data_IF_833092070076
#
_entry.id   IF_833092070076
#
_cell.length_a   1.000
_cell.length_b   1.000
_cell.length_c   1.000
_cell.angle_alpha   90.00
_cell.angle_beta   90.00
_cell.angle_gamma   90.00
#
_symmetry.space_group_name_H-M   'P 1'
#
loop_
_entity.id
_entity.type
_entity.pdbx_description
1 polymer ?
#
# COMPACT_ATOMS: atom_id res chain seq x y z
N UNK A 1 31.95 22.20 25.99
CA UNK A 1 30.63 21.54 26.40
C UNK A 1 29.71 22.31 25.89
N UNK A 2 29.27 21.15 24.35
CA UNK A 2 27.78 22.45 24.08
C UNK A 2 28.31 21.65 22.73
N UNK A 3 27.41 20.78 21.88
CA UNK A 3 27.04 20.49 20.83
C UNK A 3 25.16 20.28 20.73
N UNK A 4 24.47 20.88 19.88
CA UNK A 4 23.45 20.33 19.72
C UNK A 4 23.06 19.46 18.26
N UNK A 5 22.40 18.29 18.07
CA UNK A 5 22.11 17.29 16.92
C UNK A 5 20.69 17.47 16.50
N UNK A 6 20.21 18.30 15.51
CA UNK A 6 18.71 17.83 14.94
C UNK A 6 19.32 16.76 14.22
N UNK A 7 18.40 15.84 14.45
CA UNK A 7 18.42 14.47 13.44
C UNK A 7 17.16 14.95 12.59
N UNK A 8 17.22 15.72 11.46
CA UNK A 8 16.84 15.43 9.78
C UNK A 8 16.76 14.27 9.33
N UNK A 9 15.88 13.03 9.86
CA UNK A 9 15.76 11.81 9.25
C UNK A 9 15.23 12.17 7.43
N UNK A 10 16.19 12.75 6.80
CA UNK A 10 16.17 11.97 5.14
C UNK A 10 16.22 11.21 5.33
N UNK A 11 15.19 9.96 4.91
CA UNK A 11 15.84 8.50 5.20
C UNK A 11 15.06 9.16 3.23
N UNK A 12 16.59 8.11 2.53
CA UNK A 12 16.73 7.66 1.17
C UNK A 12 16.39 6.60 1.10
N UNK A 13 14.95 6.54 0.94
CA UNK A 13 14.57 5.40 -0.02
C UNK A 13 13.71 5.41 -1.35
N UNK A 14 14.27 5.56 -2.32
CA UNK A 14 13.23 5.34 -3.77
C UNK A 14 14.10 4.22 -4.47
N UNK A 15 15.09 3.72 -3.99
CA UNK A 15 15.90 2.10 -4.91
C UNK A 15 15.53 1.02 -5.16
N UNK A 16 14.48 0.71 -4.04
CA UNK A 16 14.15 -0.88 -3.93
C UNK A 16 12.98 -0.95 -4.86
N UNK A 17 11.98 -0.45 -4.87
CA UNK A 17 10.87 -0.62 -5.94
C UNK A 17 11.62 -0.75 -7.51
N UNK A 18 12.76 -0.03 -7.84
CA UNK A 18 13.62 -0.07 -9.54
C UNK A 18 13.42 -1.29 -9.46
N UNK A 19 14.61 -1.79 -9.41
CA UNK A 19 14.94 -3.59 -9.03
C UNK A 19 13.86 -4.61 -9.42
N UNK A 20 12.71 -4.29 -9.39
CA UNK A 20 11.74 -5.34 -9.75
C UNK A 20 10.81 -4.96 -10.77
N UNK A 21 10.80 -3.83 -11.33
CA UNK A 21 10.36 -3.42 -12.62
C UNK A 21 11.09 -3.87 -13.49
N UNK A 22 12.81 -3.54 -13.24
CA UNK A 22 13.79 -3.84 -14.97
C UNK A 22 13.98 -4.99 -15.45
N UNK A 23 13.52 -6.18 -14.76
CA UNK A 23 13.48 -7.49 -15.05
C UNK A 23 12.28 -8.25 -15.33
N UNK A 24 10.90 -7.59 -15.68
CA UNK A 24 9.85 -8.19 -16.06
C UNK A 24 9.10 -7.82 -17.51
N UNK A 25 9.74 -7.48 -18.12
CA UNK A 25 9.09 -7.28 -19.29
C UNK A 25 9.83 -8.48 -20.42
N UNK A 26 9.58 -9.82 -20.81
CA UNK A 26 10.07 -10.58 -21.71
C UNK A 26 8.19 -10.48 -22.92
N UNK A 27 7.89 -9.87 -23.84
CA UNK A 27 6.46 -10.08 -24.66
C UNK A 27 6.37 -10.64 -25.48
N UNK A 28 6.42 -12.12 -25.29
CA UNK A 28 6.35 -13.24 -25.91
C UNK A 28 5.64 -14.72 -24.94
N UNK A 29 4.42 -14.84 -24.57
CA UNK A 29 3.97 -15.57 -23.64
C UNK A 29 2.53 -15.72 -23.65
N UNK A 30 2.02 -15.49 -24.74
CA UNK A 30 0.31 -15.91 -24.99
C UNK A 30 -0.19 -17.25 -25.76
N UNK A 31 -0.79 -17.40 -25.14
CA UNK A 31 -1.31 -19.00 -25.59
C UNK A 31 -1.08 -20.29 -25.57
N UNK A 32 -1.63 -21.55 -24.48
CA UNK A 32 -2.48 -22.42 -24.47
C UNK A 32 -2.81 -23.30 -23.44
N UNK A 33 -4.34 -23.64 -23.55
CA UNK A 33 -4.91 -24.61 -22.75
C UNK A 33 -6.09 -25.04 -21.41
N UNK A 34 -6.84 -24.94 -21.35
CA UNK A 34 -8.18 -25.21 -20.88
C UNK A 34 -7.41 -26.83 -19.85
N UNK A 35 -8.58 -26.80 -18.41
CA UNK A 35 -8.93 -28.30 -17.90
C UNK A 35 -7.99 -28.88 -17.21
N UNK A 36 -7.76 -28.41 -15.43
CA UNK A 36 -8.37 -30.17 -15.03
C UNK A 36 -8.23 -28.91 -13.33
N UNK A 37 -9.09 -29.52 -12.16
CA UNK A 37 -9.99 -29.38 -11.51
C UNK A 37 -8.58 -29.65 -9.89
N UNK A 38 -7.74 -28.69 -9.75
CA UNK A 38 -7.03 -28.29 -8.66
C UNK A 38 -6.99 -26.42 -8.58
N UNK A 39 -6.93 -26.24 -7.07
CA UNK A 39 -6.67 -24.72 -6.72
C UNK A 39 -6.06 -23.80 -7.95
N UNK A 40 -6.82 -23.09 -8.38
CA UNK A 40 -6.44 -21.65 -9.49
C UNK A 40 -6.02 -21.05 -8.56
N UNK A 41 -4.35 -21.02 -8.63
CA UNK A 41 -3.42 -19.46 -8.29
C UNK A 41 -4.09 -18.70 -9.54
N UNK A 42 -4.13 -17.35 -9.24
CA UNK A 42 -4.13 -16.36 -10.07
C UNK A 42 -2.84 -16.49 -11.08
N UNK A 43 -2.97 -15.75 -12.58
CA UNK A 43 -1.62 -15.91 -13.41
C UNK A 43 -0.75 -15.07 -12.66
N UNK A 44 -1.69 -13.98 -11.73
CA UNK A 44 0.20 -13.31 -11.12
C UNK A 44 0.28 -14.14 -9.61
N UNK A 45 0.03 -14.91 -9.16
CA UNK A 45 0.57 -15.58 -8.58
C UNK A 45 1.45 -16.49 -8.80
N UNK A 46 1.16 -16.91 -10.17
CA UNK A 46 2.02 -18.57 -10.68
C UNK A 46 3.11 -17.67 -11.33
N UNK A 47 3.10 -16.29 -11.95
CA UNK A 47 4.12 -15.56 -12.76
C UNK A 47 4.96 -15.18 -11.21
N UNK A 48 4.87 -14.77 -10.01
CA UNK A 48 5.18 -14.53 -9.08
C UNK A 48 5.88 -15.85 -8.46
N UNK A 49 5.43 -17.08 -8.44
CA UNK A 49 6.43 -18.21 -8.27
C UNK A 49 7.31 -18.53 -9.11
N UNK A 50 7.31 -18.46 -10.67
CA UNK A 50 7.72 -18.49 -11.72
C UNK A 50 8.69 -17.79 -11.70
N UNK A 51 8.74 -16.73 -11.14
CA UNK A 51 9.49 -15.14 -11.37
C UNK A 51 10.61 -15.37 -10.44
N UNK A 52 10.39 -16.24 -9.62
CA UNK A 52 11.07 -16.89 -7.79
C UNK A 52 12.71 -17.34 -8.56
N UNK A 53 13.97 -16.85 -8.63
CA UNK A 53 15.22 -17.12 -9.10
C UNK A 53 15.00 -18.30 -8.34
N UNK A 54 16.10 -19.38 -9.00
CA UNK A 54 16.44 -20.76 -8.39
C UNK A 54 16.98 -20.26 -6.89
N UNK A 55 17.16 -20.92 -5.85
CA UNK A 55 18.44 -20.42 -4.94
C UNK A 55 19.48 -20.41 -4.92
N UNK A 56 20.26 -21.60 -5.89
CA UNK A 56 21.58 -21.06 -6.51
C UNK A 56 21.95 -20.03 -7.04
N UNK A 57 20.87 -19.38 -8.02
CA UNK A 57 20.79 -18.05 -8.63
C UNK A 57 21.08 -17.08 -8.03
N UNK A 58 20.34 -16.92 -6.97
CA UNK A 58 20.40 -15.65 -5.93
C UNK A 58 21.63 -15.76 -5.48
N UNK A 59 22.44 -17.10 -5.07
CA UNK A 59 23.61 -16.62 -4.15
C UNK A 59 25.25 -17.01 -5.05
N UNK A 60 25.14 -17.13 -6.25
CA UNK A 60 26.19 -16.90 -7.20
C UNK A 60 27.07 -15.42 -6.83
N UNK A 61 26.86 -14.51 -6.12
CA UNK A 61 27.71 -13.37 -6.45
C UNK A 61 28.47 -13.62 -5.31
N UNK A 62 28.48 -14.23 -4.32
CA UNK A 62 28.94 -14.67 -3.26
C UNK A 62 30.39 -15.42 -3.33
N UNK A 63 29.75 -16.65 -3.89
CA UNK A 63 31.26 -17.39 -4.41
C UNK A 63 32.31 -16.20 -5.21
N UNK A 64 32.58 -15.91 -6.29
CA UNK A 64 33.50 -14.77 -6.52
C UNK A 64 33.94 -13.90 -5.35
N UNK A 65 33.83 -13.66 -3.98
CA UNK A 65 34.61 -13.07 -3.14
C UNK A 65 35.67 -13.83 -2.43
N UNK A 66 35.16 -14.89 -2.59
CA UNK A 66 36.18 -15.78 -1.38
C UNK A 66 37.34 -16.11 -2.29
N UNK A 67 37.42 -16.03 -3.54
CA UNK A 67 38.70 -17.19 -4.30
C UNK A 67 39.58 -15.68 -4.38
N UNK A 68 39.49 -14.50 -3.82
CA UNK A 68 40.52 -13.12 -4.04
C UNK A 68 42.05 -13.42 -2.58
N UNK A 69 41.65 -14.21 -1.96
CA UNK A 69 41.83 -14.09 -0.44
C UNK A 69 42.71 -15.66 -0.19
N UNK A 70 43.18 -16.32 -1.71
CA UNK A 70 44.30 -17.32 -1.11
C UNK A 70 45.56 -16.93 -1.68
N UNK A 71 46.36 -15.87 -0.68
CA UNK A 71 47.47 -15.71 -1.35
C UNK A 71 48.32 -15.61 0.22
N UNK A 72 48.52 -16.75 1.15
CA UNK A 72 49.53 -16.97 1.92
C UNK A 72 49.98 -18.61 2.09
N UNK A 73 50.21 -19.46 1.28
CA UNK A 73 50.62 -21.30 1.65
C UNK A 73 52.15 -20.96 2.45
N UNK A 74 52.26 -21.03 3.77
CA UNK A 74 53.49 -22.38 3.62
C UNK A 74 53.43 -22.62 5.03
N UNK A 75 53.85 -24.00 5.37
CA UNK A 75 54.38 -24.60 6.25
C UNK A 75 53.81 -25.43 7.71
N UNK A 76 54.17 -26.95 6.81
CA UNK A 76 54.64 -27.90 7.37
C UNK A 76 54.15 -29.29 8.20
N UNK A 77 53.62 -29.82 7.10
CA UNK A 77 54.10 -31.60 7.37
C UNK A 77 53.18 -32.70 7.89
N UNK A 78 52.53 -33.34 6.74
CA UNK A 78 51.80 -35.06 7.55
C UNK A 78 53.35 -35.63 8.56
N UNK A 79 52.39 -36.54 9.47
CA UNK A 79 52.67 -37.66 8.99
C UNK A 79 51.81 -38.88 9.65
N UNK A 80 51.96 -39.60 9.32
CA UNK A 80 50.73 -41.26 9.41
C UNK A 80 50.58 -41.80 10.47
N UNK A 81 49.00 -42.45 10.41
CA UNK A 81 49.03 -43.60 10.72
C UNK A 81 47.63 -44.71 10.79
N UNK A 82 47.91 -45.36 10.14
CA UNK A 82 46.27 -46.76 10.10
C UNK A 82 45.94 -47.33 11.47
N UNK A 83 44.67 -47.55 10.87
CA UNK A 83 43.82 -48.89 11.47
C UNK A 83 43.09 -48.59 13.03
N UNK A 84 41.76 -49.27 12.89
CA UNK A 84 40.75 -50.77 13.33
C UNK A 84 39.69 -50.50 13.22
N UNK A 85 39.45 -51.67 12.58
CA UNK A 85 37.87 -51.61 12.15
C UNK A 85 37.28 -52.56 13.56
N UNK A 86 35.81 -51.76 13.89
CA UNK A 86 34.60 -52.86 14.60
C UNK A 86 34.91 -52.54 16.42
N UNK A 87 33.38 -51.18 15.95
CA UNK A 87 32.05 -52.26 17.11
C UNK A 87 31.24 -51.00 16.97
N UNK A 88 29.98 -51.40 16.86
CA UNK A 88 28.43 -51.48 17.90
C UNK A 88 28.14 -49.94 17.54
N UNK A 89 27.65 -49.46 16.31
CA UNK A 89 25.91 -48.88 16.85
C UNK A 89 25.68 -48.57 18.48
N UNK A 90 25.70 -47.17 18.44
CA UNK A 90 24.83 -46.65 19.44
C UNK A 90 25.13 -44.71 19.50
N UNK A 91 26.04 -44.52 18.88
CA UNK A 91 26.63 -43.33 18.98
C UNK A 91 26.19 -42.58 17.36
N UNK A 92 26.06 -43.09 16.37
CA UNK A 92 25.14 -42.20 15.22
C UNK A 92 24.06 -41.19 15.29
N UNK A 93 23.33 -41.57 16.00
CA UNK A 93 21.94 -41.32 16.23
C UNK A 93 21.90 -39.83 16.80
N UNK A 94 23.28 -40.25 17.77
CA UNK A 94 23.36 -38.62 19.01
C UNK A 94 24.45 -37.68 18.20
N UNK A 95 25.24 -37.87 17.06
CA UNK A 95 26.30 -37.50 17.07
C UNK A 95 25.64 -36.57 15.46
N UNK A 96 24.40 -37.40 15.09
CA UNK A 96 23.61 -36.57 13.63
C UNK A 96 23.06 -35.54 14.32
N UNK A 97 22.27 -35.50 15.43
CA UNK A 97 20.94 -35.04 15.99
C UNK A 97 22.08 -33.52 16.74
N UNK A 98 23.19 -33.49 17.06
CA UNK A 98 24.37 -32.89 17.54
C UNK A 98 24.90 -32.23 16.41
N UNK A 99 25.29 -32.70 15.19
CA UNK A 99 25.48 -32.18 13.75
C UNK A 99 24.31 -31.27 13.46
N UNK A 100 23.27 -31.76 13.18
CA UNK A 100 22.16 -31.27 12.83
C UNK A 100 21.81 -30.06 13.61
N UNK A 101 21.84 -29.88 14.56
CA UNK A 101 21.75 -29.31 15.59
C UNK A 101 23.22 -27.74 15.67
N UNK A 102 24.04 -28.03 15.34
CA UNK A 102 25.15 -27.34 15.12
C UNK A 102 25.13 -26.81 13.49
N UNK A 103 24.89 -27.29 12.95
CA UNK A 103 24.53 -27.11 11.27
C UNK A 103 22.94 -25.96 11.39
N UNK A 104 22.13 -26.35 12.02
CA UNK A 104 21.71 -24.86 12.48
C UNK A 104 21.63 -23.98 12.99
N UNK A 105 22.98 -24.26 14.27
CA UNK A 105 23.64 -23.31 14.90
C UNK A 105 24.26 -22.44 14.23
N UNK A 106 24.61 -22.81 12.85
CA UNK A 106 25.57 -22.19 11.28
C UNK A 106 24.39 -22.09 10.63
N UNK A 107 22.79 -21.99 10.94
CA UNK A 107 22.02 -21.38 9.62
C UNK A 107 22.08 -19.67 10.07
N UNK A 108 23.60 -19.21 9.09
CA UNK A 108 23.04 -17.92 9.55
C UNK A 108 21.87 -17.41 9.56
N UNK A 109 21.25 -16.71 10.63
CA UNK A 109 20.11 -16.01 10.40
C UNK A 109 20.19 -14.84 9.95
N UNK A 110 19.69 -14.84 8.62
CA UNK A 110 19.36 -14.13 7.95
C UNK A 110 17.89 -12.97 7.97
N UNK A 111 18.54 -11.89 8.21
CA UNK A 111 17.72 -10.88 8.55
C UNK A 111 17.01 -10.21 7.08
N UNK A 112 16.43 -9.98 7.04
CA UNK A 112 15.21 -9.17 5.98
C UNK A 112 14.26 -8.17 6.50
N UNK A 113 14.07 -6.81 6.17
CA UNK A 113 13.26 -5.92 5.95
C UNK A 113 11.43 -6.51 6.08
N UNK A 114 11.07 -6.33 7.06
CA UNK A 114 9.93 -6.68 6.97
C UNK A 114 8.85 -5.71 6.13
N UNK A 115 8.42 -6.05 4.87
CA UNK A 115 7.40 -5.29 4.36
C UNK A 115 6.30 -5.14 4.84
N UNK A 116 5.54 -6.05 5.05
CA UNK A 116 4.11 -6.49 5.66
C UNK A 116 3.70 -5.40 6.73
N UNK A 117 4.91 -5.43 7.81
CA UNK A 117 4.85 -4.38 8.46
C UNK A 117 5.24 -2.68 8.47
N UNK A 118 5.72 -2.30 7.43
CA UNK A 118 6.08 -1.43 6.98
C UNK A 118 5.09 -0.33 6.23
N UNK A 119 4.19 -1.34 5.43
CA UNK A 119 2.49 -1.37 4.69
C UNK A 119 1.58 -1.04 6.06
N UNK A 120 2.00 -1.76 6.81
CA UNK A 120 0.95 -1.49 7.80
C UNK A 120 0.99 -0.60 9.15
N UNK A 121 2.15 0.14 8.80
CA UNK A 121 2.64 1.25 9.65
C UNK A 121 2.14 2.34 8.72
N UNK A 122 2.44 2.34 7.37
CA UNK A 122 1.85 3.52 6.35
C UNK A 122 0.23 3.57 6.31
N UNK A 123 -0.04 2.50 5.92
CA UNK A 123 -1.66 2.32 6.43
C UNK A 123 -2.06 3.34 7.32
N UNK A 124 -1.78 3.17 8.80
CA UNK A 124 -2.01 3.89 9.79
C UNK A 124 -1.72 5.39 9.95
N UNK A 125 -0.88 5.86 9.23
CA UNK A 125 -0.03 6.80 9.45
C UNK A 125 -1.02 7.51 8.50
N UNK A 126 -1.80 7.04 7.07
CA UNK A 126 -2.61 7.52 6.30
C UNK A 126 -3.65 7.72 7.22
N UNK A 127 -4.17 6.75 7.67
CA UNK A 127 -5.50 7.54 8.26
C UNK A 127 -5.34 8.39 9.91
N UNK A 128 -4.16 8.52 10.09
CA UNK A 128 -4.29 9.25 10.95
C UNK A 128 -3.90 11.09 10.29
N UNK A 129 -3.22 10.80 9.66
CA UNK A 129 -2.87 12.43 8.40
C UNK A 129 -4.64 12.44 7.84
N UNK A 130 -5.35 11.60 7.26
CA UNK A 130 -6.49 11.80 6.73
C UNK A 130 -7.97 12.69 7.71
N UNK A 131 -7.24 11.74 8.67
CA UNK A 131 -8.51 12.42 10.18
C UNK A 131 -8.48 13.94 10.40
N UNK A 132 -6.57 14.02 10.29
CA UNK A 132 -6.27 15.12 10.67
C UNK A 132 -6.47 15.79 10.66
N UNK A 133 -6.42 16.33 8.69
CA UNK A 133 -6.95 16.91 7.76
C UNK A 133 -8.37 17.33 7.70
N UNK A 134 -9.56 16.05 8.45
CA UNK A 134 -11.18 16.36 8.06
C UNK A 134 -11.46 16.83 9.42
N UNK A 135 -10.77 16.55 10.43
CA UNK A 135 -11.80 16.59 11.57
C UNK A 135 -10.39 17.09 12.55
N UNK A 136 -9.58 17.61 12.50
CA UNK A 136 -8.64 18.51 13.00
C UNK A 136 -7.56 17.64 13.63
N UNK A 137 -6.58 18.32 14.60
CA UNK A 137 -5.49 17.76 15.37
C UNK A 137 -5.67 16.99 16.83
N UNK A 138 -6.83 17.21 17.16
CA UNK A 138 -7.21 16.44 18.75
C UNK A 138 -7.55 15.09 18.19
N UNK A 139 -8.68 15.41 16.70
CA UNK A 139 -8.88 13.62 16.24
C UNK A 139 -7.76 12.87 15.82
N UNK A 140 -6.81 13.66 15.52
CA UNK A 140 -5.92 12.90 14.93
C UNK A 140 -5.17 12.01 16.15
N UNK A 141 -4.72 12.37 17.30
CA UNK A 141 -3.97 12.37 18.49
C UNK A 141 -5.05 11.31 19.52
N UNK A 142 -6.40 11.61 18.90
CA UNK A 142 -7.45 10.56 19.78
C UNK A 142 -6.96 9.22 18.76
N UNK A 143 -7.38 8.92 17.64
CA UNK A 143 -6.94 8.01 16.70
C UNK A 143 -5.40 7.19 16.99
N UNK A 144 -4.56 8.64 16.50
CA UNK A 144 -3.26 7.50 16.88
C UNK A 144 -3.11 6.94 18.38
N UNK A 145 -3.83 7.70 19.06
CA UNK A 145 -3.39 6.71 21.05
C UNK A 145 -4.25 5.74 20.97
N UNK A 146 -4.98 5.18 20.50
CA UNK A 146 -6.16 4.29 20.10
C UNK A 146 -5.45 3.41 18.96
N UNK A 147 -4.66 3.86 17.96
CA UNK A 147 -3.56 2.59 16.75
C UNK A 147 -2.65 1.90 17.67
N UNK A 148 -2.00 2.79 19.02
CA UNK A 148 -1.09 2.53 19.58
C UNK A 148 -1.30 1.70 20.34
N UNK A 149 -2.73 2.10 21.42
CA UNK A 149 -2.60 1.01 22.95
C UNK A 149 -3.58 -0.50 22.03
N UNK A 150 -4.06 -0.61 20.46
CA UNK A 150 -4.19 -1.78 19.54
C UNK A 150 -3.22 -2.31 19.33
N UNK A 151 -1.79 -1.79 18.88
CA UNK A 151 -1.04 -2.38 18.53
C UNK A 151 -0.39 -4.28 19.24
N UNK A 152 -1.33 -4.58 20.10
CA UNK A 152 -0.78 -5.88 20.76
C UNK A 152 -1.72 -6.71 20.21
N UNK A 153 -2.86 -6.41 19.27
CA UNK A 153 -3.77 -7.35 18.63
C UNK A 153 -3.38 -7.94 17.24
N UNK A 154 -3.48 -9.14 16.90
CA UNK A 154 -3.09 -10.02 16.02
C UNK A 154 -3.02 -9.32 14.76
N UNK A 155 -2.06 -9.23 14.21
CA UNK A 155 -1.30 -8.70 13.04
C UNK A 155 -2.03 -9.45 11.59
N UNK A 156 -2.89 -9.99 11.33
CA UNK A 156 -3.42 -10.63 10.20
C UNK A 156 -4.78 -9.55 9.69
N UNK A 157 -5.41 -8.89 10.55
CA UNK A 157 -6.60 -7.91 9.89
C UNK A 157 -6.94 -6.76 10.27
N UNK A 158 -5.73 -5.56 10.36
CA UNK A 158 -5.97 -4.41 10.83
C UNK A 158 -7.11 -3.74 10.20
N UNK A 159 -8.46 -4.09 10.07
CA UNK A 159 -9.66 -3.32 9.65
C UNK A 159 -10.28 -2.34 10.66
N UNK A 160 -9.53 -2.32 11.77
CA UNK A 160 -10.48 -1.62 13.37
C UNK A 160 -9.56 -1.95 14.10
N UNK A 161 -9.68 -0.43 15.40
CA UNK A 161 -8.96 -0.68 16.33
C UNK A 161 -9.77 -0.42 17.05
N UNK A 162 -10.09 -0.85 18.53
CA UNK A 162 -10.87 -1.08 19.52
C UNK A 162 -9.69 -0.34 20.93
N UNK A 163 -10.71 -0.21 21.50
CA UNK A 163 -9.50 0.60 23.10
C UNK A 163 -10.76 1.07 24.02
N UNK A 164 -10.66 0.67 25.55
CA UNK A 164 -11.31 0.79 26.57
C UNK A 164 -11.77 2.74 26.52
N UNK A 165 -12.41 3.22 27.01
CA UNK A 165 -12.40 4.95 27.54
C UNK A 165 -10.94 5.28 28.19
N UNK A 166 -10.82 4.32 29.18
CA UNK A 166 -9.81 4.86 30.10
C UNK A 166 -8.40 5.02 29.43
N UNK A 167 -7.91 3.15 28.61
CA UNK A 167 -6.90 3.58 27.75
C UNK A 167 -6.97 4.27 26.99
N UNK A 168 -7.58 5.33 26.19
CA UNK A 168 -7.89 6.00 25.29
C UNK A 168 -7.55 6.99 25.67
N UNK A 169 -8.05 7.54 26.99
CA UNK A 169 -7.72 8.94 28.15
C UNK A 169 -6.18 8.80 28.28
N UNK A 170 -5.76 7.43 28.60
CA UNK A 170 -4.66 7.59 29.20
C UNK A 170 -3.31 7.67 28.48
N UNK A 171 -3.40 7.14 26.80
CA UNK A 171 -2.51 6.87 26.19
C UNK A 171 -2.79 8.76 25.22
N UNK A 172 -3.72 9.20 24.89
CA UNK A 172 -3.61 10.55 24.84
C UNK A 172 -3.45 11.66 25.76
N UNK A 173 -2.98 11.55 27.02
CA UNK A 173 -2.47 12.50 27.98
C UNK A 173 -0.79 11.97 28.02
N UNK A 174 -0.73 10.99 27.39
CA UNK A 174 0.98 10.65 26.60
C UNK A 174 1.28 11.72 25.97
N UNK A 175 0.23 11.99 24.77
CA UNK A 175 1.01 13.23 23.60
C UNK A 175 1.38 14.47 23.37
N UNK A 176 1.51 15.19 23.18
CA UNK A 176 1.66 16.63 22.98
C UNK A 176 0.03 16.71 22.32
N UNK A 177 -0.52 17.96 23.03
CA UNK A 177 -1.52 18.17 23.26
C UNK A 177 -2.63 17.57 24.00
N UNK A 178 -2.39 16.50 24.42
CA UNK A 178 -3.34 15.83 24.97
C UNK A 178 -3.84 15.86 26.32
N UNK A 179 -3.19 16.54 27.06
CA UNK A 179 -2.91 16.95 28.50
C UNK A 179 -4.19 18.03 28.88
N UNK A 180 -4.25 18.59 27.69
CA UNK A 180 -5.39 19.96 27.96
C UNK A 180 -6.73 18.94 27.34
N UNK A 181 -7.11 17.75 26.95
CA UNK A 181 -8.10 17.23 26.45
C UNK A 181 -9.05 16.76 27.65
N UNK A 182 -10.36 17.39 27.58
CA UNK A 182 -11.29 16.79 28.33
C UNK A 182 -11.61 15.40 28.17
N UNK A 183 -12.20 14.51 28.92
CA UNK A 183 -12.81 13.67 28.41
C UNK A 183 -14.03 13.82 27.69
N UNK A 184 -15.12 14.90 28.13
CA UNK A 184 -16.30 15.16 27.46
C UNK A 184 -15.62 15.70 25.81
N UNK A 185 -14.50 16.28 25.38
CA UNK A 185 -13.82 16.48 24.13
C UNK A 185 -13.40 15.12 23.64
N UNK A 186 -13.24 14.45 24.07
CA UNK A 186 -12.70 12.83 23.73
C UNK A 186 -13.95 12.14 23.07
N UNK A 187 -15.38 12.27 23.73
CA UNK A 187 -16.39 11.43 23.70
C UNK A 187 -16.98 12.43 22.00
N UNK A 188 -16.67 13.83 22.15
CA UNK A 188 -16.98 14.41 20.88
C UNK A 188 -16.62 14.23 19.71
N UNK A 189 -15.19 13.73 20.15
CA UNK A 189 -14.07 13.45 18.82
C UNK A 189 -14.83 11.66 17.84
N UNK A 190 -14.61 10.93 19.84
CA UNK A 190 -15.52 9.12 18.86
C UNK A 190 -16.50 9.07 18.41
N UNK A 191 -17.24 10.36 18.73
CA UNK A 191 -18.78 9.96 17.71
C UNK A 191 -17.99 11.09 16.16
N UNK A 192 -17.78 12.11 16.12
CA UNK A 192 -16.91 12.41 14.76
C UNK A 192 -16.61 11.33 14.17
N UNK A 193 -15.26 10.44 14.46
CA UNK A 193 -15.06 9.65 14.07
C UNK A 193 -15.95 7.81 13.33
N UNK A 194 -17.22 8.15 14.13
CA UNK A 194 -18.39 7.20 13.64
C UNK A 194 -18.10 6.32 14.41
N UNK A 195 -17.58 6.65 15.67
CA UNK A 195 -16.67 5.23 16.68
C UNK A 195 -17.99 4.21 17.20
N UNK A 196 -18.15 2.96 17.15
CA UNK A 196 -19.02 1.95 17.24
C UNK A 196 -18.81 1.48 19.08
N UNK A 197 -19.92 1.50 20.00
CA UNK A 197 -19.63 1.59 21.03
C UNK A 197 -20.59 0.13 21.00
N UNK A 198 -19.54 -0.58 21.73
CA UNK A 198 -19.46 -2.03 22.07
C UNK A 198 -19.55 -2.32 23.92
N UNK A 199 -20.94 -2.31 24.30
CA UNK A 199 -20.98 -2.64 26.09
C UNK A 199 -20.46 -4.44 26.62
N UNK A 200 -20.01 -4.30 26.51
CA UNK A 200 -19.10 -5.68 27.28
C UNK A 200 -19.37 -5.90 29.00
N UNK A 201 -19.77 -6.92 29.52
CA UNK A 201 -19.80 -7.33 30.93
C UNK A 201 -18.23 -6.36 31.75
N UNK A 202 -17.08 -6.50 30.76
CA UNK A 202 -15.99 -5.83 31.73
C UNK A 202 -16.13 -4.22 31.15
N UNK A 203 -17.16 -3.46 30.51
CA UNK A 203 -16.76 -2.03 30.09
C UNK A 203 -17.18 -2.15 28.99
N UNK A 204 -17.60 -0.50 28.64
CA UNK A 204 -17.60 -0.22 27.20
C UNK A 204 -15.99 0.13 26.06
N UNK A 205 -16.58 -1.18 24.72
CA UNK A 205 -15.47 -0.57 23.98
C UNK A 205 -15.67 -0.17 22.96
N UNK A 206 -14.72 0.97 22.57
CA UNK A 206 -14.96 2.14 21.63
C UNK A 206 -13.99 1.80 19.97
N UNK A 207 -14.86 1.26 19.35
CA UNK A 207 -14.24 0.76 17.95
C UNK A 207 -14.54 1.44 16.56
N UNK A 208 -12.83 1.89 16.14
CA UNK A 208 -13.29 2.46 14.59
C UNK A 208 -12.70 2.17 13.50
N UNK A 209 -13.31 1.98 12.64
CA UNK A 209 -13.23 1.16 11.18
C UNK A 209 -11.98 2.02 10.37
N UNK A 210 -10.84 1.13 10.51
CA UNK A 210 -9.74 1.99 9.77
C UNK A 210 -10.00 1.84 7.99
N UNK A 211 -10.98 0.54 7.40
CA UNK A 211 -11.32 0.14 6.59
C UNK A 211 -12.54 1.37 6.07
N UNK A 212 -13.06 2.11 6.92
CA UNK A 212 -14.00 2.94 6.10
C UNK A 212 -13.07 4.53 6.50
N UNK A 213 -12.19 4.51 6.97
CA UNK A 213 -11.09 5.67 6.64
C UNK A 213 -10.14 5.53 4.88
N UNK A 214 -9.85 4.68 5.23
CA UNK A 214 -9.21 4.28 4.08
C UNK A 214 -10.63 4.48 2.88
N UNK A 215 -11.11 4.01 2.31
CA UNK A 215 -12.68 4.07 1.64
C UNK A 215 -12.56 5.31 1.55
N UNK A 216 -12.84 6.08 2.40
CA UNK A 216 -12.95 7.39 2.20
C UNK A 216 -11.70 8.49 1.83
N UNK A 217 -10.80 8.08 2.06
CA UNK A 217 -9.26 8.67 1.30
C UNK A 217 -9.46 8.27 -0.43
N UNK A 218 -9.73 6.67 -0.71
CA UNK A 218 -9.68 6.58 -2.18
C UNK A 218 -11.06 7.30 -2.69
N UNK A 219 -12.07 7.98 -2.16
CA UNK A 219 -13.09 8.42 -2.73
C UNK A 219 -12.70 9.84 -2.88
N UNK A 220 -11.93 10.40 -1.84
CA UNK A 220 -11.17 12.17 -2.54
C UNK A 220 -10.60 11.80 -2.85
N UNK A 221 -9.51 10.86 -3.18
CA UNK A 221 -8.91 10.75 -4.85
C UNK A 221 -9.46 10.56 -5.86
N UNK A 222 -10.12 9.98 -6.34
CA UNK A 222 -11.25 9.94 -7.23
C UNK A 222 -11.85 11.05 -7.25
N UNK A 223 -12.68 11.38 -6.44
CA UNK A 223 -13.12 12.54 -7.03
C UNK A 223 -12.50 14.15 -7.36
N UNK A 224 -11.24 13.93 -6.75
CA UNK A 224 -10.04 14.81 -7.19
C UNK A 224 -9.88 14.71 -8.52
N UNK A 225 -9.68 13.32 -8.78
CA UNK A 225 -9.43 12.88 -10.78
C UNK A 225 -10.89 13.52 -11.63
N UNK A 226 -12.30 13.65 -10.74
CA UNK A 226 -13.58 13.44 -11.65
C UNK A 226 -13.32 15.19 -11.84
N UNK A 227 -13.17 16.10 -10.69
CA UNK A 227 -13.00 17.45 -10.43
C UNK A 227 -11.55 17.96 -11.98
N UNK A 228 -10.21 17.73 -11.82
CA UNK A 228 -9.77 17.44 -12.84
C UNK A 228 -9.96 17.54 -13.96
N UNK A 229 -10.62 16.59 -14.73
CA UNK A 229 -11.12 16.35 -15.69
C UNK A 229 -12.68 16.77 -16.49
N UNK A 230 -13.34 16.52 -15.20
CA UNK A 230 -14.90 17.10 -15.62
C UNK A 230 -15.01 18.16 -15.23
N UNK A 231 -14.62 18.60 -14.26
CA UNK A 231 -14.72 19.67 -13.73
C UNK A 231 -15.68 20.09 -12.51
N UNK A 232 -16.11 20.98 -12.00
CA UNK A 232 -17.22 21.17 -10.27
C UNK A 232 -18.36 20.91 -10.67
N UNK A 233 -19.23 20.71 -11.55
CA UNK A 233 -20.60 20.03 -11.00
C UNK A 233 -20.57 18.68 -11.47
N UNK A 234 -19.72 18.40 -12.29
CA UNK A 234 -19.41 16.56 -12.21
C UNK A 234 -19.09 16.06 -11.30
N UNK A 235 -18.25 16.47 -10.40
CA UNK A 235 -17.33 16.74 -9.73
C UNK A 235 -18.77 16.67 -8.50
N UNK A 236 -19.60 17.66 -8.48
CA UNK A 236 -20.41 17.27 -7.36
C UNK A 236 -21.90 16.48 -7.46
N UNK A 237 -21.94 16.20 -8.73
CA UNK A 237 -23.10 14.86 -9.14
C UNK A 237 -22.26 13.96 -8.36
N UNK A 238 -21.00 13.43 -8.92
CA UNK A 238 -20.54 11.86 -8.66
C UNK A 238 -20.09 11.98 -6.94
N UNK A 239 -19.90 13.18 -6.53
CA UNK A 239 -19.61 13.17 -4.64
C UNK A 239 -21.03 12.93 -4.14
N UNK A 240 -22.17 13.64 -4.45
CA UNK A 240 -23.59 13.12 -4.39
C UNK A 240 -23.71 11.51 -4.68
N UNK A 241 -23.85 11.04 -5.59
CA UNK A 241 -23.86 9.50 -5.48
C UNK A 241 -22.87 8.57 -5.04
N UNK A 242 -21.48 8.72 -4.98
CA UNK A 242 -21.03 8.04 -3.43
C UNK A 242 -21.77 8.01 -2.64
N UNK A 243 -22.07 9.11 -2.35
CA UNK A 243 -22.29 9.27 -0.45
C UNK A 243 -23.71 8.93 -0.74
N UNK A 244 -24.54 8.33 -1.76
CA UNK A 244 -26.32 7.94 -1.36
C UNK A 244 -25.96 6.07 -1.56
N UNK A 245 -24.54 5.76 -2.48
CA UNK A 245 -24.23 4.51 -2.28
C UNK A 245 -25.30 3.06 -3.04
N UNK A 246 -26.45 4.47 -3.87
CA UNK A 246 -27.14 3.39 -4.20
C UNK A 246 -28.12 3.97 -5.35
N UNK A 247 -28.70 3.44 -6.44
CA UNK A 247 -29.39 3.86 -7.46
C UNK A 247 -29.76 4.90 -7.64
N UNK A 248 -29.79 6.55 -8.12
CA UNK A 248 -30.68 7.48 -8.04
C UNK A 248 -31.11 8.33 -9.16
N UNK A 249 -32.34 8.42 -9.45
CA UNK A 249 -33.45 9.04 -10.41
C UNK A 249 -32.77 10.22 -10.94
N UNK A 250 -32.55 10.28 -11.68
CA UNK A 250 -32.08 11.68 -12.26
C UNK A 250 -32.47 12.84 -11.72
N UNK A 251 -33.64 13.15 -11.67
CA UNK A 251 -34.90 13.85 -11.12
C UNK A 251 -34.45 14.10 -9.77
N UNK A 252 -33.99 13.80 -8.70
CA UNK A 252 -33.30 13.89 -7.11
C UNK A 252 -31.98 14.18 -7.48
N UNK A 253 -31.15 13.53 -8.36
CA UNK A 253 -29.75 14.22 -8.90
C UNK A 253 -30.00 15.69 -9.14
N UNK A 254 -30.84 16.48 -9.84
CA UNK A 254 -30.99 17.66 -10.32
C UNK A 254 -31.28 18.24 -9.22
N UNK A 255 -32.15 18.28 -8.21
CA UNK A 255 -33.21 18.61 -7.22
C UNK A 255 -31.44 18.71 -6.22
N UNK A 256 -30.90 17.66 -5.50
CA UNK A 256 -30.44 17.97 -4.50
C UNK A 256 -28.76 18.37 -4.82
N UNK A 257 -28.35 18.70 -6.35
CA UNK A 257 -26.98 19.34 -7.02
C UNK A 257 -27.79 21.06 -7.09
N UNK A 258 -29.04 21.18 -7.08
CA UNK A 258 -29.66 22.38 -8.06
C UNK A 258 -29.18 22.87 -9.30
N UNK A 259 -28.74 21.70 -10.19
CA UNK A 259 -28.18 21.47 -11.43
C UNK A 259 -29.67 21.36 -12.14
N UNK A 260 -29.61 22.22 -13.57
CA UNK A 260 -30.98 22.16 -14.30
C UNK A 260 -30.74 20.62 -15.11
N UNK A 261 -31.96 20.15 -15.08
CA UNK A 261 -32.22 18.64 -15.50
C UNK A 261 -31.43 18.31 -16.92
N UNK A 262 -31.19 19.23 -18.01
CA UNK A 262 -30.57 19.36 -19.12
C UNK A 262 -29.33 19.28 -18.87
N UNK A 263 -29.01 19.84 -18.09
CA UNK A 263 -27.30 20.07 -17.62
C UNK A 263 -26.63 18.91 -16.94
N UNK A 264 -27.99 18.16 -16.11
CA UNK A 264 -27.25 16.73 -15.41
C UNK A 264 -27.14 15.78 -15.96
N UNK A 265 -28.20 15.53 -17.17
CA UNK A 265 -28.44 14.89 -17.77
C UNK A 265 -27.11 14.60 -18.92
N UNK A 266 -26.69 15.69 -19.32
CA UNK A 266 -25.20 15.66 -20.30
C UNK A 266 -24.11 15.35 -19.12
N UNK A 267 -23.73 15.85 -18.22
CA UNK A 267 -22.69 15.26 -17.30
C UNK A 267 -22.92 14.04 -16.97
N UNK A 268 -24.20 13.63 -16.53
CA UNK A 268 -24.55 12.01 -16.34
C UNK A 268 -24.40 10.85 -17.19
N UNK A 269 -24.66 11.16 -19.15
CA UNK A 269 -24.16 10.92 -20.11
C UNK A 269 -22.67 10.40 -20.14
N UNK A 270 -21.81 11.58 -20.09
CA UNK A 270 -20.82 12.35 -20.04
C UNK A 270 -19.72 11.02 -19.06
N UNK A 271 -20.03 11.06 -17.92
CA UNK A 271 -19.47 10.24 -16.88
C UNK A 271 -19.58 8.33 -17.28
N UNK A 272 -20.97 8.29 -17.54
CA UNK A 272 -21.12 7.25 -17.85
C UNK A 272 -20.35 6.51 -19.26
N UNK A 273 -20.52 7.22 -20.05
CA UNK A 273 -19.32 6.89 -21.55
C UNK A 273 -18.00 6.58 -21.29
N UNK A 274 -17.63 7.23 -19.94
CA UNK A 274 -16.03 6.80 -19.72
C UNK A 274 -16.14 5.74 -18.29
N UNK A 275 -17.01 4.93 -18.65
CA UNK A 275 -17.63 4.11 -17.36
C UNK A 275 -17.06 4.89 -15.78
N UNK A 276 -17.55 5.68 -15.45
CA UNK A 276 -17.07 6.26 -13.95
C UNK A 276 -18.87 5.82 -13.30
N UNK A 277 -19.88 5.49 -14.45
CA UNK A 277 -20.88 5.30 -13.72
C UNK A 277 -21.67 4.00 -14.22
N UNK A 278 -22.78 3.45 -13.52
CA UNK A 278 -23.48 2.52 -14.35
C UNK A 278 -24.79 3.53 -14.34
N UNK A 279 -26.20 3.23 -15.29
CA UNK A 279 -26.98 2.95 -15.69
C UNK A 279 -27.87 2.13 -15.77
N UNK A 280 -29.03 1.79 -14.97
CA UNK A 280 -30.52 0.66 -14.85
C UNK A 280 -31.54 1.63 -15.31
N UNK A 281 -32.21 1.21 -16.69
CA UNK A 281 -33.51 1.21 -16.93
C UNK A 281 -34.49 0.61 -16.43
N UNK A 282 -35.48 1.40 -15.79
CA UNK A 282 -36.92 0.68 -15.07
C UNK A 282 -37.84 1.08 -15.75
N UNK A 283 -38.75 0.39 -16.33
CA UNK A 283 -40.04 0.63 -16.71
C UNK A 283 -40.78 0.77 -15.86
N UNK A 284 -41.86 1.87 -15.53
CA UNK A 284 -42.95 2.01 -14.45
C UNK A 284 -43.99 1.28 -15.30
N UNK A 285 -44.95 0.45 -14.87
CA UNK A 285 -46.07 -0.02 -15.54
C UNK A 285 -47.34 0.24 -14.78
N UNK A 286 -47.44 1.80 -14.90
CA UNK A 286 -48.91 2.67 -14.43
C UNK A 286 -48.86 3.77 -15.55
N UNK A 287 -50.05 2.90 -16.34
CA UNK A 287 -51.00 3.70 -17.83
C UNK A 287 -50.37 5.14 -18.27
N UNK A 288 -48.78 4.78 -18.74
CA UNK A 288 -47.69 5.34 -19.73
C UNK A 288 -46.79 4.98 -19.73
N UNK A 289 -45.88 4.82 -20.71
CA UNK A 289 -44.62 4.73 -20.29
C UNK A 289 -43.52 5.28 -20.16
N UNK A 290 -43.48 5.21 -18.52
CA UNK A 290 -42.56 6.22 -17.99
C UNK A 290 -41.13 5.35 -17.73
N UNK A 291 -39.98 5.17 -18.62
CA UNK A 291 -38.78 5.07 -18.28
C UNK A 291 -38.10 5.72 -17.43
N UNK A 292 -37.63 4.90 -16.59
CA UNK A 292 -36.40 6.02 -15.47
C UNK A 292 -35.82 5.50 -15.44
N UNK A 293 -34.32 6.39 -15.50
CA UNK A 293 -32.92 6.06 -15.96
C UNK A 293 -32.32 6.41 -14.19
N UNK A 294 -31.72 5.12 -13.62
CA UNK A 294 -31.00 5.43 -12.37
C UNK A 294 -29.72 5.25 -12.28
N UNK A 295 -29.05 6.19 -11.86
CA UNK A 295 -27.55 6.05 -12.18
C UNK A 295 -26.63 5.76 -10.12
N UNK A 296 -25.78 5.03 -10.56
CA UNK A 296 -25.08 4.84 -9.54
C UNK A 296 -23.48 4.79 -9.88
N UNK A 297 -22.78 4.90 -9.22
CA UNK A 297 -21.03 5.10 -9.16
C UNK A 297 -20.81 3.56 -9.16
N UNK A 298 -20.03 3.14 -10.61
CA UNK A 298 -19.06 1.59 -10.83
C UNK A 298 -17.96 1.77 -9.63
N UNK A 299 -18.20 1.82 -8.64
CA UNK A 299 -16.77 1.59 -7.28
C UNK A 299 -15.70 0.66 -7.60
N UNK A 300 -15.93 -0.63 -7.91
CA UNK A 300 -14.78 -1.46 -8.23
C UNK A 300 -13.99 -1.66 -9.48
N UNK A 301 -15.23 -1.27 -10.23
CA UNK A 301 -14.31 -1.18 -12.02
C UNK A 301 -13.73 -0.05 -11.99
N UNK A 302 -14.46 1.24 -11.66
CA UNK A 302 -13.74 2.61 -11.49
C UNK A 302 -12.58 2.56 -10.95
N UNK A 303 -11.84 1.68 -9.62
CA UNK A 303 -11.26 1.71 -8.57
C UNK A 303 -10.02 0.96 -9.40
N UNK A 304 -10.14 -0.08 -10.35
CA UNK A 304 -9.71 -1.15 -10.86
C UNK A 304 -8.94 -0.70 -12.22
N UNK A 305 -9.99 0.79 -12.98
CA UNK A 305 -9.40 1.74 -14.12
C UNK A 305 -8.36 2.42 -13.06
N UNK A 306 -8.55 3.50 -11.95
CA UNK A 306 -7.81 4.19 -11.76
C UNK A 306 -6.57 3.63 -11.33
N UNK A 307 -6.16 2.73 -10.46
CA UNK A 307 -5.32 1.56 -10.07
C UNK A 307 -4.44 1.44 -11.41
N UNK A 308 -4.86 1.14 -12.12
CA UNK A 308 -4.40 0.69 -14.15
C UNK A 308 -3.73 1.64 -14.40
N UNK A 309 -4.23 3.05 -14.59
CA UNK A 309 -3.82 4.22 -15.06
C UNK A 309 -2.61 4.66 -13.89
N UNK A 310 -2.64 4.53 -12.83
CA UNK A 310 -1.68 5.17 -12.05
C UNK A 310 -0.34 4.27 -12.26
N UNK A 311 -0.92 2.65 -12.28
CA UNK A 311 0.55 1.68 -12.87
C UNK A 311 1.47 2.16 -14.30
N UNK A 312 0.15 2.62 -15.24
CA UNK A 312 0.63 2.79 -16.28
C UNK A 312 1.59 4.16 -16.30
N UNK A 313 1.12 5.47 -15.74
CA UNK A 313 1.59 6.48 -15.15
C UNK A 313 2.91 6.33 -14.49
N UNK A 314 3.32 5.54 -13.37
CA UNK A 314 4.10 5.08 -13.16
C UNK A 314 5.42 4.41 -13.41
N UNK A 315 4.66 3.62 -14.39
CA UNK A 315 6.10 3.11 -16.14
C UNK A 315 6.48 4.08 -16.59
N UNK A 316 5.99 5.25 -17.20
CA UNK A 316 6.10 6.15 -18.16
C UNK A 316 7.36 7.04 -17.48
N UNK A 317 6.82 7.38 -16.38
CA UNK A 317 7.91 7.92 -15.40
C UNK A 317 9.26 7.59 -15.14
N UNK A 318 8.85 6.04 -14.95
CA UNK A 318 10.43 5.59 -14.42
C UNK A 318 11.15 5.32 -16.15
N UNK A 319 10.70 4.85 -16.81
CA UNK A 319 11.01 4.91 -18.49
C UNK A 319 11.78 5.96 -18.58
N UNK A 320 11.01 7.04 -18.30
CA UNK A 320 11.44 8.75 -18.51
C UNK A 320 12.76 9.21 -17.40
N UNK A 321 12.70 8.99 -16.53
CA UNK A 321 13.91 8.60 -15.54
C UNK A 321 15.20 8.30 -15.65
N UNK A 322 15.08 6.76 -16.50
CA UNK A 322 15.89 6.16 -17.14
C UNK A 322 16.42 6.54 -18.39
N UNK A 323 15.79 7.39 -19.23
CA UNK A 323 16.20 7.79 -20.50
C UNK A 323 16.65 9.27 -19.91
N UNK A 324 16.32 10.10 -19.09
CA UNK A 324 17.48 11.61 -18.18
C UNK A 324 18.45 10.79 -17.76
N UNK A 325 18.85 9.64 -17.48
CA UNK A 325 20.01 8.98 -16.63
C UNK A 325 20.74 8.72 -17.85
N UNK A 326 20.67 8.49 -18.84
CA UNK A 326 20.97 7.84 -20.13
C UNK A 326 21.94 9.33 -20.46
N UNK A 327 20.92 10.17 -20.95
CA UNK A 327 21.42 11.39 -21.68
C UNK A 327 21.97 12.26 -20.53
N UNK A 328 22.35 12.27 -19.17
CA UNK A 328 22.45 12.87 -18.43
C UNK A 328 24.57 12.26 -18.42
N UNK A 329 24.27 10.85 -18.80
CA UNK A 329 25.92 9.91 -19.01
C UNK A 329 26.52 10.22 -20.12
N UNK A 330 25.81 10.79 -21.07
CA UNK A 330 26.21 10.97 -22.64
C UNK A 330 26.28 12.60 -22.51
N UNK A 331 26.21 13.15 -21.77
CA UNK A 331 26.04 14.81 -21.78
C UNK A 331 27.52 15.41 -21.88
N UNK A 332 27.97 15.85 -23.17
CA UNK A 332 29.56 16.05 -22.79
C UNK A 332 29.22 17.60 -22.02
N UNK A 333 30.23 18.45 -21.14
CA UNK A 333 30.23 19.41 -20.02
C UNK A 333 29.57 20.95 -20.11
N UNK A 334 28.55 20.91 -21.05
CA UNK A 334 27.99 21.84 -21.04
C UNK A 334 26.84 21.51 -19.78
N UNK A 335 27.29 22.48 -18.60
CA UNK A 335 26.82 22.60 -17.24
C UNK A 335 25.33 23.03 -17.20
N UNK A 336 24.88 23.79 -18.38
CA UNK A 336 23.52 24.40 -18.17
C UNK A 336 22.82 22.80 -18.39
N UNK A 337 23.49 22.26 -19.80
CA UNK A 337 22.18 21.04 -20.04
C UNK A 337 21.93 20.22 -19.07
N UNK A 338 23.54 19.99 -18.62
CA UNK A 338 23.62 18.99 -17.07
C UNK A 338 22.63 19.54 -15.88
N UNK A 339 22.80 20.70 -15.92
CA UNK A 339 21.57 21.79 -14.20
C UNK A 339 20.16 20.84 -15.14
N UNK A 340 19.98 21.06 -16.56
CA UNK A 340 18.62 21.22 -16.67
C UNK A 340 18.43 19.43 -16.43
N UNK A 341 18.41 18.40 -16.84
CA UNK A 341 18.45 17.33 -16.71
C UNK A 341 18.14 16.78 -15.12
N UNK A 342 19.73 17.05 -14.56
CA UNK A 342 19.21 16.73 -12.92
C UNK A 342 18.03 17.71 -12.34
N UNK A 343 17.45 18.95 -12.62
CA UNK A 343 15.88 19.09 -12.43
C UNK A 343 14.73 18.50 -12.78
N UNK A 344 14.67 18.01 -14.07
CA UNK A 344 14.03 17.17 -15.05
C UNK A 344 13.80 15.92 -13.94
N UNK A 345 14.99 15.49 -13.74
CA UNK A 345 14.59 14.06 -12.71
C UNK A 345 14.50 14.06 -11.27
N UNK A 346 14.84 15.32 -10.90
CA UNK A 346 14.17 15.49 -9.15
C UNK A 346 12.75 15.81 -9.54
N UNK A 347 12.35 16.27 -10.47
CA UNK A 347 10.58 16.45 -11.01
C UNK A 347 9.65 14.99 -11.21
N UNK A 348 10.65 14.34 -11.61
CA UNK A 348 10.36 12.90 -12.05
C UNK A 348 10.08 12.24 -10.69
N UNK A 349 10.99 12.01 -10.27
CA UNK A 349 11.62 11.32 -9.09
C UNK A 349 10.32 11.36 -7.71
N UNK A 350 10.43 13.01 -7.27
CA UNK A 350 9.25 13.55 -6.83
C UNK A 350 7.92 13.70 -7.10
N UNK A 351 7.88 13.06 -8.60
CA UNK A 351 6.46 12.99 -9.23
C UNK A 351 5.72 11.11 -8.57
N UNK A 352 6.83 10.48 -8.90
CA UNK A 352 6.83 9.42 -8.61
C UNK A 352 6.44 8.78 -7.27
N UNK A 353 7.38 9.28 -6.31
CA UNK A 353 6.86 9.15 -5.12
C UNK A 353 5.58 9.47 -4.39
N UNK A 354 5.01 10.66 -5.33
CA UNK A 354 3.62 10.90 -4.97
C UNK A 354 2.59 10.18 -5.38
N UNK A 355 3.01 9.20 -6.70
CA UNK A 355 1.75 8.44 -7.11
C UNK A 355 2.36 6.98 -6.61
N UNK A 356 3.23 6.96 -5.96
CA UNK A 356 3.04 5.27 -5.28
C UNK A 356 2.58 5.79 -4.18
N UNK A 357 2.30 7.14 -3.02
CA UNK A 357 1.56 6.99 -2.19
C UNK A 357 -0.04 6.92 -2.36
N UNK A 358 -0.67 6.73 -3.71
CA UNK A 358 -1.87 7.02 -4.45
C UNK A 358 -1.98 5.22 -4.40
N UNK A 359 -0.93 4.61 -5.41
CA UNK A 359 -0.77 3.05 -5.17
C UNK A 359 -1.24 2.73 -4.27
N UNK A 360 -0.23 3.01 -3.34
CA UNK A 360 -0.69 2.29 -1.84
C UNK A 360 -1.94 2.26 -1.12
N UNK A 361 -2.54 3.80 -1.58
CA UNK A 361 -3.77 3.44 -1.13
C UNK A 361 -5.16 2.87 -1.46
N UNK A 362 -4.53 1.99 -3.07
CA UNK A 362 -5.67 1.58 -3.95
C UNK A 362 -5.12 -0.12 -4.00
N UNK A 363 -3.93 0.14 -3.51
CA UNK A 363 -3.46 -1.40 -3.82
C UNK A 363 -3.21 -2.23 -2.48
N UNK A 364 -2.87 -1.79 -1.48
CA UNK A 364 -2.21 -1.87 -0.68
C UNK A 364 -2.67 -2.28 0.74
N UNK A 365 -3.43 -0.95 0.82
CA UNK A 365 -4.54 -0.58 2.36
C UNK A 365 -6.08 -1.17 2.02
#
# INVERSE_FOLDING_TARGET
MLFPGSYNCKILFPLFFFLLLHYFVDPYMLDLFDQSGEKTWTIEQEAIIAAAPSDADRFSGILNLMMDSEADIKHINNDSLEVSAGNKRKHEALEAEEEIQNTINTIDVLWRANYEKFVQCLKKKTCVTNVRSRFGLDAAIVLEAMIESSDHQNARTMNSVSSSMSSIIESVRGKPGGLSMTLEHVRTILEQLECQVCTEETGALYTVGLKDIIENCQNDEVESLVFKKYGKESYRIFRLLIKMGQLVPMDQISDKTFLEKKEAQKILCKLWKDDYLDMEKVNLNVRGRSEVFLWKVNKKVLWELVLNDMFHTALNISQKIAQVNEEFLLSNADVQKLERLRRARLILESSLLKLDDAIMLFHDF
#
